data_IF_871393328105
#
_entry.id   IF_871393328105
#
_cell.length_a   1.000
_cell.length_b   1.000
_cell.length_c   1.000
_cell.angle_alpha   90.00
_cell.angle_beta   90.00
_cell.angle_gamma   90.00
#
_symmetry.space_group_name_H-M   'P 1'
#
loop_
_entity.id
_entity.type
_entity.pdbx_description
1 polymer ?
#
# COMPACT_ATOMS: atom_id res chain seq x y z
N UNK A 1 -14.44 -44.94 -55.21
CA UNK A 1 -13.57 -44.16 -53.99
C UNK A 1 -13.44 -45.21 -52.95
N UNK A 2 -12.59 -46.03 -52.54
CA UNK A 2 -12.54 -46.80 -51.34
C UNK A 2 -11.31 -46.20 -50.86
N UNK A 3 -11.14 -45.10 -49.74
CA UNK A 3 -9.71 -45.03 -49.36
C UNK A 3 -8.91 -46.24 -48.92
N UNK A 4 -8.33 -46.42 -49.59
CA UNK A 4 -7.16 -47.74 -49.23
C UNK A 4 -6.04 -47.67 -48.66
N UNK A 5 -6.27 -46.05 -48.01
CA UNK A 5 -5.04 -45.83 -46.48
C UNK A 5 -5.88 -45.94 -45.54
N UNK A 6 -6.70 -46.26 -45.44
CA UNK A 6 -7.66 -46.37 -43.97
C UNK A 6 -7.22 -47.87 -43.50
N UNK A 7 -6.37 -48.98 -44.05
CA UNK A 7 -6.38 -50.19 -43.68
C UNK A 7 -5.12 -50.60 -42.96
N UNK A 8 -3.95 -49.21 -43.17
CA UNK A 8 -2.76 -49.13 -42.11
C UNK A 8 -3.09 -48.09 -41.04
N UNK A 9 -3.53 -48.88 -39.88
CA UNK A 9 -3.88 -48.32 -38.64
C UNK A 9 -2.19 -48.75 -38.05
N UNK A 10 -0.78 -48.22 -37.66
CA UNK A 10 -0.42 -48.96 -37.33
C UNK A 10 -0.76 -49.43 -35.67
N UNK A 11 -0.87 -50.64 -35.09
CA UNK A 11 -0.99 -50.88 -33.49
C UNK A 11 -0.22 -50.15 -33.20
N UNK A 12 -0.02 -49.78 -32.21
CA UNK A 12 0.99 -48.74 -30.96
C UNK A 12 2.12 -49.72 -31.17
N UNK A 13 3.76 -48.73 -31.85
CA UNK A 13 4.91 -49.73 -31.06
C UNK A 13 4.76 -49.65 -30.04
N UNK A 14 5.15 -50.93 -28.88
CA UNK A 14 4.75 -51.54 -27.95
C UNK A 14 6.57 -50.91 -27.10
N UNK A 15 7.39 -49.61 -27.56
CA UNK A 15 7.98 -49.05 -27.36
C UNK A 15 7.28 -47.65 -26.61
N UNK A 16 8.15 -47.04 -25.36
CA UNK A 16 7.88 -45.35 -25.11
C UNK A 16 7.52 -44.76 -26.30
N UNK A 17 6.51 -44.75 -26.74
CA UNK A 17 6.11 -43.18 -27.58
C UNK A 17 5.69 -42.18 -26.86
N UNK A 18 6.70 -41.27 -26.04
CA UNK A 18 6.04 -39.60 -25.01
C UNK A 18 4.59 -39.65 -25.88
N UNK A 19 3.63 -39.71 -25.26
CA UNK A 19 2.68 -38.57 -25.68
C UNK A 19 2.95 -37.12 -25.32
N UNK A 20 2.21 -36.23 -26.36
CA UNK A 20 2.07 -34.91 -26.13
C UNK A 20 1.55 -34.51 -24.24
N UNK A 21 2.37 -34.03 -23.43
CA UNK A 21 2.08 -33.72 -22.64
C UNK A 21 1.64 -32.29 -22.38
N UNK A 22 0.15 -32.16 -21.61
CA UNK A 22 -0.54 -31.08 -21.61
C UNK A 22 0.11 -30.11 -20.41
N UNK A 23 0.06 -28.92 -20.07
CA UNK A 23 0.56 -28.54 -19.31
C UNK A 23 -0.28 -28.37 -18.04
N UNK A 24 -1.32 -29.15 -18.10
CA UNK A 24 -2.47 -29.70 -16.52
C UNK A 24 -1.56 -30.80 -16.70
N UNK A 25 -1.05 -31.39 -16.88
CA UNK A 25 -0.43 -32.93 -16.29
C UNK A 25 0.28 -33.02 -14.90
N UNK A 26 1.32 -32.12 -14.78
CA UNK A 26 1.91 -31.39 -13.88
C UNK A 26 1.81 -30.21 -12.99
N UNK A 27 0.49 -29.45 -13.36
CA UNK A 27 0.00 -28.54 -12.45
C UNK A 27 -0.69 -29.25 -11.12
N UNK A 28 0.02 -30.48 -10.44
CA UNK A 28 -0.32 -31.01 -9.35
C UNK A 28 0.38 -30.44 -8.50
N UNK A 29 1.24 -29.01 -8.39
CA UNK A 29 2.00 -28.56 -7.55
C UNK A 29 1.21 -28.58 -6.38
N UNK A 30 2.00 -29.43 -5.32
CA UNK A 30 1.88 -29.39 -4.14
C UNK A 30 1.30 -27.55 -3.40
N UNK A 31 0.24 -27.71 -2.47
CA UNK A 31 -0.73 -26.39 -2.28
C UNK A 31 0.26 -25.17 -2.15
N UNK A 32 0.65 -24.51 -3.13
CA UNK A 32 1.32 -23.04 -2.81
C UNK A 32 0.68 -22.46 -1.42
N UNK A 33 -0.72 -22.71 -0.62
CA UNK A 33 -0.93 -22.54 0.45
C UNK A 33 0.05 -22.64 1.73
N UNK A 34 0.91 -23.67 1.88
CA UNK A 34 1.13 -24.93 2.71
C UNK A 34 2.93 -24.22 2.50
N UNK A 35 3.49 -24.12 1.37
CA UNK A 35 4.90 -23.10 1.48
C UNK A 35 4.86 -21.83 1.86
N UNK A 36 4.09 -21.11 1.88
CA UNK A 36 3.69 -20.18 2.24
C UNK A 36 3.57 -19.81 3.59
N UNK A 37 2.84 -20.53 4.27
CA UNK A 37 2.70 -20.87 5.92
C UNK A 37 3.73 -21.04 6.29
N UNK A 38 4.89 -21.97 5.14
CA UNK A 38 6.03 -22.52 6.11
C UNK A 38 6.83 -21.36 6.16
N UNK A 39 7.23 -20.60 5.05
CA UNK A 39 8.01 -19.38 5.19
C UNK A 39 7.95 -18.25 6.05
N UNK A 40 6.48 -18.67 6.19
CA UNK A 40 6.22 -17.23 6.87
C UNK A 40 6.38 -17.66 8.94
N UNK A 41 5.72 -18.83 8.78
CA UNK A 41 6.40 -19.48 10.21
C UNK A 41 7.72 -19.46 10.74
N UNK A 42 8.67 -19.97 9.89
CA UNK A 42 9.75 -19.94 9.87
C UNK A 42 10.54 -18.27 9.93
N UNK A 43 10.18 -17.35 9.31
CA UNK A 43 10.30 -16.26 9.31
C UNK A 43 9.83 -15.71 10.64
N UNK A 44 8.69 -15.71 11.05
CA UNK A 44 8.03 -15.91 12.61
C UNK A 44 8.63 -16.41 13.53
N UNK A 45 9.25 -17.69 13.58
CA UNK A 45 10.62 -17.62 14.68
C UNK A 45 11.86 -17.41 14.59
N UNK A 46 11.92 -16.71 13.70
CA UNK A 46 13.26 -15.85 13.55
C UNK A 46 13.00 -14.42 14.03
N UNK A 47 11.89 -14.13 14.05
CA UNK A 47 11.51 -12.53 14.88
C UNK A 47 10.64 -12.66 16.07
N UNK A 48 11.03 -13.57 16.95
CA UNK A 48 10.83 -13.28 18.35
C UNK A 48 11.68 -12.10 18.22
N UNK A 49 10.77 -10.90 18.43
CA UNK A 49 11.22 -9.31 18.97
C UNK A 49 11.89 -8.86 19.80
N UNK A 50 13.32 -9.28 19.66
CA UNK A 50 14.38 -8.02 20.16
C UNK A 50 13.97 -6.97 19.37
N UNK A 51 13.56 -5.81 19.67
CA UNK A 51 13.43 -4.80 20.04
C UNK A 51 14.85 -4.52 20.08
N UNK A 52 15.89 -4.43 19.19
CA UNK A 52 17.34 -4.02 19.03
C UNK A 52 17.07 -2.63 19.81
N UNK A 53 17.10 -2.65 20.96
CA UNK A 53 17.03 -0.86 21.20
C UNK A 53 18.65 -0.35 20.89
N UNK A 54 18.89 0.46 20.22
CA UNK A 54 19.90 1.46 19.45
C UNK A 54 21.35 0.99 20.78
N UNK A 55 21.94 -0.16 20.19
CA UNK A 55 23.20 -0.21 20.85
C UNK A 55 23.95 0.79 22.03
N UNK A 56 23.77 2.05 21.24
CA UNK A 56 24.33 3.03 21.45
C UNK A 56 23.24 4.43 22.02
N UNK A 57 22.78 3.83 23.24
CA UNK A 57 21.73 5.03 23.66
C UNK A 57 22.78 6.28 24.20
N UNK A 58 24.19 6.24 24.12
CA UNK A 58 25.49 7.24 24.87
C UNK A 58 25.06 8.08 23.72
N UNK A 59 24.81 8.13 21.99
CA UNK A 59 25.15 8.75 21.18
C UNK A 59 23.74 9.41 20.72
N UNK A 60 22.55 9.68 20.68
CA UNK A 60 21.01 9.68 21.12
C UNK A 60 21.09 10.10 22.21
N UNK A 61 20.89 11.15 22.75
CA UNK A 61 20.22 11.80 23.79
C UNK A 61 21.16 12.62 24.94
N UNK A 62 22.24 12.20 25.35
CA UNK A 62 22.80 13.33 26.53
C UNK A 62 23.58 14.25 26.01
N UNK A 63 22.88 14.94 24.62
CA UNK A 63 23.06 16.36 24.39
C UNK A 63 23.04 17.42 24.97
N UNK A 64 24.24 18.12 25.31
CA UNK A 64 24.42 19.55 25.76
C UNK A 64 23.39 19.75 27.25
N UNK A 65 22.40 19.59 27.22
CA UNK A 65 21.87 20.15 28.80
C UNK A 65 22.31 19.34 29.97
N UNK A 66 22.22 17.87 29.92
CA UNK A 66 22.51 17.58 31.12
C UNK A 66 24.29 17.30 31.27
N UNK A 67 24.98 17.91 30.43
CA UNK A 67 26.72 18.03 30.40
C UNK A 67 26.72 19.66 30.74
N UNK A 68 25.88 20.51 30.97
CA UNK A 68 25.94 21.47 31.29
C UNK A 68 25.16 22.07 32.76
N UNK A 69 24.10 21.81 33.15
CA UNK A 69 22.75 21.47 34.03
C UNK A 69 24.23 22.37 35.35
N UNK A 70 25.19 21.64 35.07
CA UNK A 70 26.08 21.72 36.58
C UNK A 70 26.68 23.32 36.36
N UNK A 71 27.09 23.76 35.09
CA UNK A 71 27.36 25.14 34.90
C UNK A 71 26.38 26.01 34.91
N UNK A 72 25.03 25.83 35.04
CA UNK A 72 23.95 27.19 35.33
C UNK A 72 23.57 27.11 36.63
N UNK A 73 24.68 27.93 37.39
CA UNK A 73 24.94 28.23 38.69
C UNK A 73 23.75 28.80 39.66
N UNK A 74 23.65 30.66 38.92
CA UNK A 74 22.12 31.07 39.11
C UNK A 74 22.45 32.09 37.59
N UNK A 75 20.95 32.64 37.72
CA UNK A 75 20.79 33.57 36.62
C UNK A 75 21.13 35.03 37.30
N UNK A 76 21.16 35.91 36.48
CA UNK A 76 21.81 36.88 36.99
C UNK A 76 20.17 37.42 37.96
N UNK A 77 20.97 38.18 39.16
CA UNK A 77 19.69 38.63 40.05
C UNK A 77 20.17 40.49 40.22
N UNK A 78 19.27 40.96 40.13
CA UNK A 78 19.10 42.54 39.61
C UNK A 78 19.55 42.79 41.25
N UNK A 79 20.39 43.34 41.69
CA UNK A 79 20.99 43.87 42.67
C UNK A 79 19.62 45.00 43.65
N UNK A 80 19.10 45.74 42.80
CA UNK A 80 17.93 46.73 43.42
C UNK A 80 16.54 46.26 42.63
N UNK A 81 16.47 45.15 42.67
CA UNK A 81 15.00 44.58 42.25
C UNK A 81 14.40 43.51 43.52
N UNK A 82 13.75 43.67 44.21
CA UNK A 82 13.17 42.95 45.25
C UNK A 82 12.09 42.98 45.04
N UNK A 83 11.14 41.67 45.36
CA UNK A 83 9.70 41.49 45.22
C UNK A 83 8.39 41.99 46.21
N UNK A 84 9.01 42.88 47.27
CA UNK A 84 8.62 44.07 47.90
C UNK A 84 8.66 45.09 47.33
N UNK A 85 9.84 45.58 46.85
CA UNK A 85 10.23 47.03 46.19
C UNK A 85 10.83 46.63 44.01
N UNK A 86 9.64 46.59 43.97
CA UNK A 86 9.84 46.12 42.31
C UNK A 86 10.91 47.96 41.71
N UNK A 87 11.81 47.73 41.43
CA UNK A 87 12.25 48.55 40.50
C UNK A 87 11.63 49.70 39.60
N UNK A 88 11.03 48.67 38.90
CA UNK A 88 9.83 49.30 37.83
C UNK A 88 8.28 49.63 38.47
N UNK A 89 7.80 50.72 38.70
CA UNK A 89 6.27 50.90 38.85
C UNK A 89 4.89 50.51 37.50
N UNK A 90 5.53 50.13 36.55
CA UNK A 90 5.24 50.17 35.22
C UNK A 90 3.57 49.08 35.57
N UNK A 91 3.79 47.61 35.96
CA UNK A 91 3.21 46.86 36.14
C UNK A 91 1.45 47.16 37.29
N UNK A 92 0.61 47.84 36.88
CA UNK A 92 -0.89 47.69 37.37
C UNK A 92 -1.24 46.67 38.25
N UNK A 93 -0.71 45.46 38.17
CA UNK A 93 -0.77 44.50 39.02
C UNK A 93 -0.17 44.75 40.31
N UNK A 94 0.99 45.32 40.47
CA UNK A 94 1.19 45.68 41.71
C UNK A 94 0.97 46.80 43.14
N UNK A 95 0.37 47.51 41.73
CA UNK A 95 -0.81 48.79 43.05
C UNK A 95 -1.79 47.84 43.31
N UNK A 96 -2.49 46.95 42.59
CA UNK A 96 -3.43 46.11 42.85
C UNK A 96 -3.41 45.05 43.88
N UNK A 97 -2.08 44.29 44.00
CA UNK A 97 -1.49 43.60 45.11
C UNK A 97 -1.79 44.57 46.26
N UNK A 98 -0.96 45.68 46.69
CA UNK A 98 -0.80 46.44 47.93
C UNK A 98 -2.42 47.03 47.79
N UNK A 99 -3.28 47.25 47.22
CA UNK A 99 -4.44 47.59 47.58
C UNK A 99 -5.35 46.17 47.90
N UNK A 100 -5.28 45.29 47.59
CA UNK A 100 -5.90 43.94 47.82
C UNK A 100 -5.23 43.32 49.02
N UNK A 101 -4.27 43.55 49.41
CA UNK A 101 -3.25 43.40 50.97
C UNK A 101 -3.73 44.08 51.69
N UNK A 102 -4.03 45.61 51.63
CA UNK A 102 -4.93 46.25 52.67
C UNK A 102 -6.44 46.41 52.42
N UNK A 103 -7.03 45.71 52.14
CA UNK A 103 -8.33 45.63 51.68
C UNK A 103 -8.44 44.11 52.62
N UNK A 104 -7.38 43.23 52.30
CA UNK A 104 -7.69 42.03 52.84
C UNK A 104 -8.53 41.32 51.77
N UNK A 105 -8.91 39.68 51.71
CA UNK A 105 -8.90 38.92 50.83
C UNK A 105 -10.58 39.01 51.03
N UNK A 106 -11.55 38.68 49.91
CA UNK A 106 -12.67 38.79 49.76
C UNK A 106 -13.75 37.95 51.17
N UNK A 107 -14.39 39.15 52.09
CA UNK A 107 -15.20 38.58 52.91
C UNK A 107 -16.06 37.97 52.62
N UNK A 108 -16.35 36.72 52.44
CA UNK A 108 -17.06 35.55 52.09
C UNK A 108 -18.12 35.19 53.74
N UNK A 109 -19.34 35.35 53.36
CA UNK A 109 -20.24 34.87 54.08
C UNK A 109 -20.17 33.72 53.91
N UNK A 110 -20.29 32.44 55.20
CA UNK A 110 -20.84 31.01 54.79
C UNK A 110 -22.41 30.87 55.42
N UNK A 111 -23.02 32.00 55.88
CA UNK A 111 -24.47 31.90 56.11
C UNK A 111 -25.30 31.78 54.73
N UNK A 112 -26.18 31.15 54.54
CA UNK A 112 -27.02 31.27 53.71
C UNK A 112 -28.42 31.85 53.40
N UNK A 113 -27.71 33.65 54.14
CA UNK A 113 -28.66 34.52 54.17
C UNK A 113 -27.40 35.58 54.16
N UNK A 114 -28.05 36.75 53.72
CA UNK A 114 -27.36 38.26 53.85
C UNK A 114 -27.83 38.86 55.43
N UNK A 115 -26.44 39.58 55.87
CA UNK A 115 -26.63 39.66 57.72
C UNK A 115 -27.51 40.61 57.47
N UNK A 116 -27.86 41.26 56.31
CA UNK A 116 -29.25 42.70 56.35
C UNK A 116 -30.36 42.02 56.51
N UNK A 117 -30.40 40.75 55.84
CA UNK A 117 -31.93 39.95 55.71
C UNK A 117 -31.96 39.50 57.25
N UNK A 118 -31.09 38.37 57.99
CA UNK A 118 -31.17 38.01 58.84
C UNK A 118 -31.43 38.72 60.33
N UNK A 119 -30.82 40.08 59.96
CA UNK A 119 -30.83 40.98 61.16
C UNK A 119 -31.44 42.19 60.90
N UNK A 120 -32.54 42.58 60.06
CA UNK A 120 -33.15 43.48 59.03
C UNK A 120 -33.69 44.05 60.66
N UNK A 121 -34.67 43.68 61.57
CA UNK A 121 -35.32 44.15 62.64
C UNK A 121 -34.18 45.04 64.17
N UNK A 122 -33.11 44.27 64.02
CA UNK A 122 -32.20 44.37 65.03
C UNK A 122 -31.08 45.60 64.36
N UNK A 123 -30.68 45.76 63.19
CA UNK A 123 -30.40 46.56 62.20
C UNK A 123 -31.02 48.18 62.56
N UNK A 124 -32.49 47.75 61.97
CA UNK A 124 -33.70 48.86 62.67
C UNK A 124 -33.51 49.10 63.36
N UNK A 125 -33.53 48.61 64.69
CA UNK A 125 -33.58 49.26 66.04
C UNK A 125 -32.63 50.34 66.46
N UNK A 126 -31.37 49.63 66.04
CA UNK A 126 -29.86 50.45 66.42
C UNK A 126 -29.80 51.81 65.53
N UNK A 127 -30.50 51.60 64.20
CA UNK A 127 -30.79 52.99 63.55
C UNK A 127 -31.58 54.10 64.12
N UNK A 128 -33.02 52.95 64.75
CA UNK A 128 -34.19 54.21 65.29
C UNK A 128 -33.30 54.89 66.70
N UNK A 129 -32.85 53.92 67.86
CA UNK A 129 -31.70 54.52 68.92
C UNK A 129 -31.02 55.37 68.49
N UNK A 130 -30.05 55.13 67.18
CA UNK A 130 -29.25 55.98 66.48
C UNK A 130 -30.31 57.57 66.24
N UNK A 131 -30.77 57.63 65.60
CA UNK A 131 -31.65 58.21 65.08
C UNK A 131 -32.26 59.43 65.87
N UNK A 132 -33.41 58.65 67.20
CA UNK A 132 -33.27 59.39 68.56
C UNK A 132 -32.50 59.98 69.03
N UNK A 133 -31.21 59.78 69.35
CA UNK A 133 -30.43 59.84 70.49
C UNK A 133 -29.72 61.03 69.55
N UNK A 134 -28.98 60.89 68.43
CA UNK A 134 -28.91 62.21 67.65
C UNK A 134 -29.72 63.63 67.43
N UNK A 135 -31.22 63.31 67.05
CA UNK A 135 -32.05 64.55 67.25
C UNK A 135 -32.07 65.04 68.05
N UNK A 136 -32.45 63.94 69.11
CA UNK A 136 -32.75 64.60 71.10
C UNK A 136 -31.00 65.40 71.62
N UNK A 137 -29.48 65.00 70.83
CA UNK A 137 -28.85 65.81 70.90
C UNK A 137 -28.24 67.35 70.42
N UNK A 138 -28.83 67.06 69.00
CA UNK A 138 -29.35 68.00 68.26
C UNK A 138 -30.51 69.04 68.97
N UNK A 139 -30.81 69.03 69.79
CA UNK A 139 -31.89 70.32 70.16
C UNK A 139 -32.95 69.87 69.30
N UNK A 140 -33.58 69.09 69.29
CA UNK A 140 -35.01 68.62 68.32
C UNK A 140 -35.25 69.46 67.16
N UNK A 141 -36.52 68.89 66.18
CA UNK A 141 -36.70 69.52 64.97
C UNK A 141 -37.46 70.70 65.23
N UNK A 142 -37.74 71.36 66.32
CA UNK A 142 -38.72 72.61 66.29
C UNK A 142 -38.14 73.75 66.23
N UNK A 143 -36.86 73.25 67.45
CA UNK A 143 -36.25 74.37 67.53
C UNK A 143 -34.71 74.57 67.01
N UNK A 144 -34.86 74.17 65.13
CA UNK A 144 -33.07 73.89 64.91
C UNK A 144 -33.62 74.54 63.18
N UNK A 145 -33.56 75.58 63.13
CA UNK A 145 -33.87 76.30 61.80
C UNK A 145 -32.96 76.34 60.63
N UNK A 146 -31.66 75.87 61.19
CA UNK A 146 -30.43 75.22 60.84
C UNK A 146 -30.49 74.20 60.00
N UNK A 147 -31.44 72.97 60.36
CA UNK A 147 -31.59 71.84 60.03
C UNK A 147 -32.96 71.76 58.83
N UNK A 148 -33.88 72.82 58.95
CA UNK A 148 -34.65 73.33 58.09
C UNK A 148 -34.46 73.89 56.89
N UNK A 149 -33.21 75.03 57.10
CA UNK A 149 -32.44 75.95 55.96
C UNK A 149 -31.98 74.46 55.43
N UNK A 150 -31.12 73.84 55.72
CA UNK A 150 -30.49 72.55 55.36
C UNK A 150 -31.49 71.45 54.24
N UNK A 151 -32.71 71.66 54.85
CA UNK A 151 -33.48 70.88 53.92
C UNK A 151 -33.92 71.49 52.51
N UNK A 152 -33.83 72.67 52.45
CA UNK A 152 -34.13 73.34 51.62
C UNK A 152 -33.34 73.55 50.60
N UNK A 153 -31.86 73.69 51.42
CA UNK A 153 -30.59 73.57 50.29
C UNK A 153 -31.16 71.89 49.69
N UNK A 154 -31.20 71.04 50.34
CA UNK A 154 -31.01 69.43 50.06
C UNK A 154 -32.07 69.47 49.13
N UNK A 155 -33.38 69.68 49.09
CA UNK A 155 -34.49 70.26 48.22
C UNK A 155 -34.37 70.96 46.90
N UNK A 156 -33.53 71.73 46.98
CA UNK A 156 -32.66 73.03 45.44
C UNK A 156 -31.28 71.64 45.01
N UNK A 157 -30.69 70.92 45.99
CA UNK A 157 -29.59 69.76 45.10
C UNK A 157 -30.09 68.87 44.45
N UNK A 158 -31.57 68.13 45.25
CA UNK A 158 -31.59 67.11 44.39
C UNK A 158 -32.78 67.59 43.21
N UNK A 159 -33.31 68.45 43.45
CA UNK A 159 -33.93 69.19 42.01
C UNK A 159 -32.64 69.55 40.96
N UNK A 160 -31.89 69.99 40.86
CA UNK A 160 -30.63 70.47 40.44
C UNK A 160 -30.12 69.48 39.70
N UNK A 161 -29.19 67.47 40.90
CA UNK A 161 -28.80 67.03 40.04
C UNK A 161 -29.63 65.89 39.55
N UNK A 162 -30.52 65.62 40.51
CA UNK A 162 -31.51 63.73 40.31
C UNK A 162 -32.76 64.83 38.76
N UNK A 163 -32.96 66.21 39.01
CA UNK A 163 -33.73 66.46 37.58
C UNK A 163 -33.08 66.64 36.57
N UNK A 164 -31.65 67.10 36.58
CA UNK A 164 -30.86 67.27 35.82
C UNK A 164 -30.12 65.87 35.06
N UNK A 165 -29.77 64.89 35.76
CA UNK A 165 -30.09 63.54 35.62
C UNK A 165 -31.07 62.86 34.77
N UNK A 166 -32.28 63.00 35.39
CA UNK A 166 -33.76 62.31 34.53
C UNK A 166 -33.64 63.38 33.64
N UNK A 167 -33.71 64.87 33.41
CA UNK A 167 -34.27 65.38 32.13
C UNK A 167 -33.44 65.31 31.35
N UNK A 168 -32.13 64.57 31.42
CA UNK A 168 -31.25 64.53 30.41
C UNK A 168 -31.70 63.35 29.81
N UNK A 169 -32.83 62.27 30.48
CA UNK A 169 -32.81 60.93 29.64
C UNK A 169 -34.30 61.00 29.16
N UNK A 170 -35.17 61.74 29.45
CA UNK A 170 -36.68 62.21 29.26
C UNK A 170 -36.64 63.30 28.22
N UNK A 171 -36.00 64.93 27.87
CA UNK A 171 -36.11 65.71 27.21
C UNK A 171 -35.43 65.47 26.29
N UNK A 172 -35.64 66.37 24.98
CA UNK A 172 -34.82 66.75 23.65
C UNK A 172 -33.89 67.65 24.42
N UNK A 173 -33.25 68.00 25.37
CA UNK A 173 -32.15 68.06 25.34
C UNK A 173 -31.20 68.34 24.68
N UNK A 174 -30.54 68.95 23.64
CA UNK A 174 -29.10 68.22 22.88
C UNK A 174 -28.27 67.78 23.35
N UNK A 175 -28.80 65.98 23.23
CA UNK A 175 -27.59 64.89 23.59
C UNK A 175 -28.30 64.29 24.97
N UNK A 176 -28.68 63.05 24.88
CA UNK A 176 -28.40 62.10 26.32
C UNK A 176 -26.59 62.00 25.55
N UNK A 177 -25.98 62.46 26.88
CA UNK A 177 -24.69 61.63 26.90
C UNK A 177 -24.27 60.16 27.11
N UNK A 178 -24.56 59.82 26.35
CA UNK A 178 -24.70 57.58 26.04
C UNK A 178 -23.40 58.07 26.41
N UNK A 179 -22.16 58.31 26.64
CA UNK A 179 -20.31 58.04 27.43
C UNK A 179 -20.82 57.16 28.24
N UNK A 180 -21.79 57.50 29.39
CA UNK A 180 -21.82 55.95 30.31
C UNK A 180 -21.89 54.74 30.11
N UNK A 181 -23.40 54.63 29.09
CA UNK A 181 -23.88 53.47 28.26
C UNK A 181 -22.87 52.94 27.63
N UNK A 182 -22.04 53.36 26.77
CA UNK A 182 -20.99 53.49 25.97
C UNK A 182 -19.46 52.96 27.11
N UNK A 183 -19.50 53.44 27.99
CA UNK A 183 -18.59 52.74 29.00
C UNK A 183 -18.73 51.41 29.66
N UNK A 184 -20.32 51.24 29.62
CA UNK A 184 -20.74 49.67 30.35
C UNK A 184 -21.03 48.72 29.31
N UNK A 185 -21.41 49.50 28.10
CA UNK A 185 -21.70 48.15 26.89
C UNK A 185 -20.23 47.41 26.89
N UNK A 186 -18.96 48.64 26.66
CA UNK A 186 -17.54 48.24 26.39
C UNK A 186 -17.07 47.33 27.64
N UNK A 187 -17.18 47.65 28.55
CA UNK A 187 -16.98 46.86 29.82
C UNK A 187 -17.70 45.56 29.92
N UNK A 188 -18.86 45.48 29.11
CA UNK A 188 -19.52 43.88 29.43
C UNK A 188 -19.05 43.28 27.88
N UNK A 189 -18.97 44.15 27.07
CA UNK A 189 -18.31 43.09 25.75
C UNK A 189 -16.77 42.64 26.23
N UNK A 190 -16.48 43.29 26.86
CA UNK A 190 -14.79 43.06 27.48
C UNK A 190 -14.87 41.71 28.19
N UNK A 191 -15.90 41.88 29.22
CA UNK A 191 -15.66 40.47 30.46
C UNK A 191 -16.61 39.60 29.42
N UNK A 192 -17.33 39.82 28.48
CA UNK A 192 -17.83 38.48 27.61
C UNK A 192 -16.55 37.95 26.96
N UNK A 193 -15.68 38.86 26.01
CA UNK A 193 -14.21 38.51 25.56
C UNK A 193 -13.52 37.58 26.12
N UNK A 194 -13.38 38.58 27.57
CA UNK A 194 -12.41 37.60 28.93
C UNK A 194 -12.93 36.37 28.65
N UNK A 195 -13.97 35.97 29.06
CA UNK A 195 -15.08 34.67 29.60
C UNK A 195 -14.32 33.64 28.71
N UNK A 196 -14.19 34.15 27.05
CA UNK A 196 -14.22 33.27 26.41
C UNK A 196 -12.65 33.13 25.61
N UNK A 197 -12.28 33.64 26.15
CA UNK A 197 -10.27 33.82 26.13
C UNK A 197 -9.71 31.99 26.16
N UNK A 198 -10.27 31.24 27.04
CA UNK A 198 -9.84 29.57 26.62
C UNK A 198 -10.46 29.36 24.91
N UNK A 199 -11.43 28.74 25.00
CA UNK A 199 -12.24 28.83 23.34
C UNK A 199 -11.05 29.23 22.37
N UNK A 200 -11.51 30.92 21.93
CA UNK A 200 -10.34 31.67 21.48
C UNK A 200 -8.85 31.63 21.11
N UNK A 201 -8.50 30.60 22.01
CA UNK A 201 -6.93 30.60 22.77
C UNK A 201 -6.68 29.38 21.79
N UNK A 202 -7.32 28.55 21.91
CA UNK A 202 -7.75 27.08 21.41
C UNK A 202 -7.50 26.95 20.48
N UNK A 203 -8.31 27.91 19.57
CA UNK A 203 -8.96 27.82 17.94
C UNK A 203 -7.81 28.45 17.55
N UNK A 204 -6.92 29.27 18.16
CA UNK A 204 -5.69 29.58 17.25
C UNK A 204 -4.66 29.04 17.49
N UNK A 205 -4.79 27.65 18.49
CA UNK A 205 -3.63 26.96 19.21
C UNK A 205 -3.42 25.64 17.97
N UNK A 206 -5.14 25.67 17.41
CA UNK A 206 -5.21 24.18 16.50
C UNK A 206 -4.83 24.20 15.12
N UNK A 207 -4.31 25.86 14.68
CA UNK A 207 -4.06 26.32 13.43
C UNK A 207 -2.11 25.75 13.52
N UNK A 208 -1.36 26.02 15.24
CA UNK A 208 -0.20 26.10 14.73
C UNK A 208 -0.06 24.16 15.08
N UNK A 209 -1.55 23.31 15.96
CA UNK A 209 -0.44 22.06 15.90
C UNK A 209 -1.01 21.45 14.78
N UNK A 210 -2.01 21.87 13.84
CA UNK A 210 -1.79 21.48 12.57
C UNK A 210 -0.59 21.03 11.72
N UNK A 211 -0.16 22.48 11.14
CA UNK A 211 1.04 21.90 10.53
C UNK A 211 2.57 21.01 11.27
N UNK A 212 2.36 21.33 12.57
CA UNK A 212 3.57 20.66 13.81
C UNK A 212 3.17 18.95 13.43
N UNK A 213 1.84 18.98 13.16
CA UNK A 213 1.35 17.42 13.19
C UNK A 213 1.84 16.89 11.92
N UNK A 214 1.48 17.52 10.86
CA UNK A 214 2.25 17.74 9.53
C UNK A 214 3.79 17.14 9.39
N UNK A 215 4.10 17.61 10.49
CA UNK A 215 5.25 17.34 10.23
C UNK A 215 5.94 15.94 11.14
N UNK A 216 5.24 15.62 11.83
CA UNK A 216 5.45 14.39 12.72
C UNK A 216 5.21 13.18 12.01
N UNK A 217 3.75 13.23 10.62
CA UNK A 217 3.76 12.41 9.81
C UNK A 217 4.61 11.95 9.26
N UNK A 218 5.66 12.66 8.41
CA UNK A 218 7.17 12.54 7.72
C UNK A 218 8.13 12.01 8.47
N UNK A 219 8.05 11.78 9.60
CA UNK A 219 8.46 10.59 10.37
C UNK A 219 8.00 9.08 10.45
N UNK A 220 6.76 9.82 10.83
CA UNK A 220 5.92 8.07 11.00
C UNK A 220 6.17 7.08 9.41
N UNK A 221 5.86 8.15 8.26
CA UNK A 221 6.34 7.18 6.96
C UNK A 221 7.43 6.62 6.65
N UNK A 222 8.39 7.29 7.13
CA UNK A 222 9.71 6.56 7.10
C UNK A 222 10.18 5.49 8.10
N UNK A 223 9.17 5.89 9.58
CA UNK A 223 9.48 4.32 10.02
C UNK A 223 8.86 3.51 9.98
N UNK A 224 7.93 3.56 9.00
CA UNK A 224 7.22 2.54 7.56
C UNK A 224 7.94 1.61 6.71
N UNK A 225 8.95 2.35 6.08
CA UNK A 225 9.66 2.52 5.01
C UNK A 225 10.31 1.30 5.26
N UNK A 226 10.91 1.23 6.37
CA UNK A 226 11.32 -0.51 6.27
C UNK A 226 10.47 -1.79 6.55
N UNK A 227 9.58 -1.44 7.07
CA UNK A 227 8.44 -2.87 6.38
C UNK A 227 8.26 -2.62 5.26
N UNK A 228 7.80 -1.55 5.10
CA UNK A 228 7.11 -1.69 3.39
C UNK A 228 7.97 -2.05 2.41
N UNK A 229 9.56 -2.16 2.56
CA UNK A 229 10.40 -2.57 1.69
C UNK A 229 11.05 -4.03 1.65
N UNK A 230 10.53 -4.32 3.68
CA UNK A 230 10.73 -5.68 3.72
C UNK A 230 9.28 -6.93 2.79
N UNK A 231 8.16 -5.93 2.93
CA UNK A 231 7.01 -6.46 2.51
C UNK A 231 7.08 -6.83 0.74
N UNK A 232 8.12 -5.83 0.30
CA UNK A 232 7.89 -5.92 -1.00
C UNK A 232 8.89 -6.39 -1.66
N UNK A 233 10.16 -6.96 -1.07
CA UNK A 233 11.15 -7.59 -1.53
C UNK A 233 10.94 -9.01 -0.90
N UNK A 234 10.37 -9.66 -0.26
CA UNK A 234 9.50 -10.74 0.23
C UNK A 234 8.44 -11.18 -1.02
N UNK A 235 7.42 -10.05 -1.45
CA UNK A 235 6.31 -10.35 -2.25
C UNK A 235 7.27 -10.80 -4.04
N UNK A 236 8.57 -10.00 -3.91
CA UNK A 236 9.21 -9.54 -5.22
C UNK A 236 9.45 -11.08 -5.89
N UNK A 237 10.35 -11.88 -4.40
CA UNK A 237 11.35 -12.91 -4.70
C UNK A 237 10.52 -14.39 -4.64
N UNK A 238 8.71 -13.79 -3.91
CA UNK A 238 7.82 -15.08 -4.23
C UNK A 238 7.84 -15.31 -5.76
N UNK A 239 7.26 -13.87 -6.02
CA UNK A 239 6.45 -14.07 -7.94
C UNK A 239 8.38 -14.43 -8.67
N UNK A 240 8.75 -13.95 -8.58
CA UNK A 240 9.97 -14.65 -9.53
C UNK A 240 10.94 -15.55 -9.33
N UNK A 241 10.36 -16.68 -7.88
CA UNK A 241 10.63 -18.14 -7.84
C UNK A 241 9.45 -18.90 -8.57
N UNK A 242 8.05 -18.13 -8.42
CA UNK A 242 6.73 -18.95 -9.27
C UNK A 242 7.11 -18.60 -11.10
N UNK A 243 7.57 -17.56 -11.69
CA UNK A 243 8.24 -17.31 -12.55
C UNK A 243 9.04 -17.85 -13.13
N UNK A 244 10.77 -18.57 -12.26
CA UNK A 244 11.35 -19.53 -12.52
C UNK A 244 10.50 -20.66 -12.32
N UNK A 245 10.14 -21.40 -11.64
CA UNK A 245 9.35 -22.25 -11.64
C UNK A 245 8.76 -22.87 -12.81
N UNK A 246 7.53 -21.54 -13.10
CA UNK A 246 6.85 -21.74 -14.58
C UNK A 246 7.82 -21.78 -15.50
N UNK A 247 9.11 -21.38 -16.13
CA UNK A 247 9.77 -20.94 -16.82
C UNK A 247 10.64 -22.33 -17.40
N UNK A 248 10.96 -23.11 -15.84
CA UNK A 248 11.66 -24.35 -16.52
C UNK A 248 10.66 -25.41 -16.77
N UNK A 249 9.53 -25.47 -16.08
CA UNK A 249 8.49 -26.39 -16.66
C UNK A 249 7.95 -25.81 -17.99
N UNK A 250 8.23 -24.90 -18.79
CA UNK A 250 7.50 -24.08 -20.19
C UNK A 250 8.78 -24.71 -20.80
N UNK A 251 9.78 -24.66 -20.48
CA UNK A 251 10.75 -25.55 -21.31
C UNK A 251 11.35 -26.89 -21.41
N UNK A 252 11.09 -27.43 -20.03
CA UNK A 252 11.02 -28.80 -19.92
C UNK A 252 9.63 -29.84 -21.12
N UNK A 253 8.41 -28.87 -21.20
CA UNK A 253 7.22 -29.64 -21.86
C UNK A 253 7.35 -29.22 -23.25
N UNK A 254 8.31 -27.96 -23.86
CA UNK A 254 8.95 -27.41 -24.88
C UNK A 254 9.88 -28.50 -25.48
N UNK A 255 10.74 -28.85 -24.81
CA UNK A 255 11.93 -30.02 -24.94
C UNK A 255 11.02 -31.72 -25.74
N UNK A 256 10.58 -31.92 -24.54
CA UNK A 256 9.24 -33.09 -24.97
C UNK A 256 8.83 -32.87 -26.22
N UNK A 257 7.51 -31.76 -26.35
CA UNK A 257 6.64 -31.73 -27.31
C UNK A 257 8.03 -31.99 -28.56
N UNK A 258 8.89 -31.33 -28.64
CA UNK A 258 9.76 -30.90 -29.81
C UNK A 258 10.94 -32.37 -30.18
N UNK A 259 10.90 -33.51 -28.72
CA UNK A 259 11.55 -34.84 -28.90
C UNK A 259 10.29 -35.66 -29.51
N UNK A 260 8.99 -35.66 -29.06
CA UNK A 260 7.75 -35.90 -29.84
C UNK A 260 7.61 -35.99 -31.23
N UNK A 261 8.05 -34.51 -31.77
CA UNK A 261 7.48 -34.08 -33.15
C UNK A 261 8.89 -34.63 -34.03
N UNK A 262 9.84 -34.81 -33.45
CA UNK A 262 11.52 -35.40 -33.95
C UNK A 262 11.50 -37.26 -34.56
N UNK A 263 10.69 -37.79 -32.90
CA UNK A 263 9.98 -39.18 -32.78
C UNK A 263 9.31 -39.35 -34.37
N UNK A 264 7.95 -38.47 -34.24
CA UNK A 264 7.06 -38.85 -35.12
C UNK A 264 7.63 -38.52 -37.04
N UNK A 265 8.65 -37.60 -36.59
CA UNK A 265 9.38 -36.90 -38.23
C UNK A 265 10.41 -38.26 -38.14
N UNK A 266 10.58 -38.98 -37.76
CA UNK A 266 11.67 -40.55 -38.00
C UNK A 266 10.86 -41.28 -38.11
N UNK A 267 9.60 -41.69 -37.02
CA UNK A 267 8.86 -43.02 -38.01
C UNK A 267 8.18 -42.23 -39.21
N UNK A 268 8.03 -41.28 -39.56
CA UNK A 268 7.25 -40.81 -40.59
C UNK A 268 8.41 -40.75 -42.37
N UNK A 269 9.51 -40.82 -41.54
CA UNK A 269 10.33 -40.72 -42.59
C UNK A 269 10.73 -42.49 -42.99
N UNK A 270 10.38 -43.47 -41.88
CA UNK A 270 11.17 -44.37 -42.09
C UNK A 270 9.73 -45.14 -42.51
N UNK A 271 8.19 -45.13 -42.29
CA UNK A 271 7.48 -45.36 -43.18
C UNK A 271 7.26 -44.96 -44.51
N UNK A 272 8.10 -44.07 -45.32
CA UNK A 272 8.20 -43.23 -46.53
C UNK A 272 9.28 -43.97 -47.48
N UNK A 273 10.38 -44.05 -46.85
CA UNK A 273 11.41 -45.13 -47.20
C UNK A 273 10.62 -46.43 -47.00
N UNK A 274 9.88 -46.63 -46.49
CA UNK A 274 9.29 -48.10 -46.75
C UNK A 274 8.85 -48.25 -48.16
N UNK A 275 7.39 -47.59 -47.79
CA UNK A 275 6.82 -47.03 -49.25
C UNK A 275 7.83 -47.17 -50.46
N UNK A 276 8.41 -46.41 -50.55
CA UNK A 276 9.69 -45.57 -51.81
C UNK A 276 9.95 -47.03 -52.16
N UNK A 277 10.87 -47.67 -50.83
CA UNK A 277 11.64 -48.87 -51.58
C UNK A 277 10.30 -50.15 -51.67
N UNK A 278 9.36 -50.49 -51.55
CA UNK A 278 8.57 -51.16 -52.00
C UNK A 278 8.06 -51.18 -53.50
N UNK A 279 7.67 -49.55 -53.87
CA UNK A 279 7.50 -49.22 -54.72
C UNK A 279 8.70 -49.38 -56.27
N UNK A 280 9.50 -48.71 -55.90
CA UNK A 280 11.32 -49.56 -56.26
C UNK A 280 11.13 -51.03 -56.77
N UNK A 281 11.13 -52.00 -55.70
CA UNK A 281 10.96 -53.17 -56.22
C UNK A 281 9.94 -53.15 -56.49
N UNK A 282 8.76 -53.32 -56.77
CA UNK A 282 7.48 -53.32 -57.61
C UNK A 282 8.01 -53.22 -58.98
N UNK A 283 8.53 -51.76 -59.22
CA UNK A 283 9.05 -51.24 -60.36
C UNK A 283 9.99 -52.27 -61.17
N UNK A 284 11.09 -52.48 -60.07
CA UNK A 284 12.27 -53.34 -61.04
C UNK A 284 11.80 -54.79 -61.22
N UNK A 285 10.63 -55.17 -60.20
CA UNK A 285 10.13 -56.86 -60.50
C UNK A 285 9.08 -56.63 -61.92
N UNK A 286 8.36 -55.52 -62.65
CA UNK A 286 7.59 -55.30 -63.59
C UNK A 286 8.65 -54.98 -64.55
N UNK A 287 9.85 -54.45 -64.71
CA UNK A 287 10.42 -53.85 -65.77
C UNK A 287 11.47 -55.42 -65.73
N UNK A 288 11.76 -56.13 -64.82
CA UNK A 288 12.46 -57.44 -64.68
C UNK A 288 12.33 -58.92 -65.65
N UNK A 289 10.65 -58.51 -65.72
CA UNK A 289 10.05 -59.56 -66.18
C UNK A 289 10.10 -60.25 -67.42
N UNK A 290 11.56 -61.20 -67.45
CA UNK A 290 11.86 -61.79 -68.66
C UNK A 290 10.85 -62.74 -69.09
N UNK A 291 9.35 -63.00 -68.79
CA UNK A 291 8.81 -64.38 -69.29
C UNK A 291 7.11 -63.28 -70.12
N UNK A 292 6.97 -61.88 -69.54
CA UNK A 292 6.05 -61.07 -70.13
C UNK A 292 4.47 -61.52 -69.54
N UNK A 293 4.40 -62.08 -68.57
CA UNK A 293 3.43 -62.88 -67.86
C UNK A 293 2.42 -61.65 -66.75
N UNK A 294 3.53 -60.84 -65.99
CA UNK A 294 3.08 -59.66 -65.84
C UNK A 294 2.74 -58.66 -66.93
N UNK A 295 2.98 -58.47 -67.89
CA UNK A 295 2.40 -57.32 -69.12
C UNK A 295 1.25 -58.02 -69.64
N UNK A 296 1.38 -59.47 -70.12
CA UNK A 296 0.27 -60.21 -70.57
C UNK A 296 -1.23 -60.13 -69.80
N UNK A 297 -1.42 -60.40 -68.40
CA UNK A 297 -2.44 -60.26 -67.20
C UNK A 297 -2.80 -59.15 -67.07
N UNK A 298 -2.00 -57.77 -67.07
CA UNK A 298 -2.42 -56.27 -66.97
C UNK A 298 -2.55 -56.41 -68.68
N UNK A 299 -2.52 -56.89 -69.80
CA UNK A 299 -3.36 -56.49 -71.22
C UNK A 299 -4.52 -57.59 -71.31
N UNK A 300 -4.74 -58.78 -70.77
CA UNK A 300 -6.24 -58.93 -70.11
C UNK A 300 -7.00 -58.25 -69.28
N UNK A 301 -6.32 -57.55 -68.53
CA UNK A 301 -6.98 -56.90 -67.87
C UNK A 301 -7.92 -55.59 -68.33
N UNK A 302 -7.18 -55.17 -69.40
CA UNK A 302 -7.66 -53.91 -69.69
C UNK A 302 -8.50 -54.11 -71.04
N UNK A 303 -8.04 -55.74 -71.69
CA UNK A 303 -9.41 -56.26 -72.67
C UNK A 303 -10.50 -56.48 -71.96
N UNK A 304 -10.24 -56.90 -70.93
CA UNK A 304 -11.57 -56.94 -69.93
C UNK A 304 -12.39 -55.94 -69.41
N UNK A 305 -11.62 -54.97 -69.27
CA UNK A 305 -12.02 -53.19 -69.26
C UNK A 305 -12.90 -52.66 -70.57
N UNK A 306 -12.18 -53.09 -71.60
CA UNK A 306 -12.64 -52.55 -72.81
C UNK A 306 -13.90 -53.41 -73.33
N UNK A 307 -13.93 -54.64 -72.82
CA UNK A 307 -15.49 -55.21 -72.73
C UNK A 307 -16.56 -54.82 -72.24
N UNK A 308 -16.20 -54.42 -70.94
CA UNK A 308 -17.36 -54.24 -69.81
C UNK A 308 -17.66 -52.52 -70.53
N UNK A 309 -16.80 -51.76 -70.93
CA UNK A 309 -17.31 -50.79 -71.03
C UNK A 309 -16.61 -49.47 -69.62
N UNK A 310 -16.32 -50.20 -68.68
CA UNK A 310 -15.99 -49.61 -67.56
C UNK A 310 -14.69 -50.54 -66.96
N UNK A 311 -13.57 -49.92 -66.68
CA UNK A 311 -12.07 -50.13 -66.56
C UNK A 311 -11.89 -50.28 -65.10
N UNK A 312 -12.28 -52.15 -64.66
CA UNK A 312 -11.90 -52.18 -63.67
C UNK A 312 -10.24 -53.06 -63.84
N UNK A 313 -9.47 -52.27 -62.79
CA UNK A 313 -8.29 -53.46 -62.48
C UNK A 313 -8.55 -54.38 -61.50
N UNK A 314 -9.77 -55.03 -61.59
CA UNK A 314 -8.77 -55.96 -60.76
C UNK A 314 -8.26 -56.92 -60.89
N UNK A 315 -8.18 -57.65 -61.90
CA UNK A 315 -6.88 -58.28 -62.78
C UNK A 315 -5.63 -58.17 -63.04
N UNK A 316 -5.43 -56.95 -62.80
CA UNK A 316 -4.47 -56.07 -62.91
C UNK A 316 -2.51 -56.92 -62.18
N UNK A 317 -1.39 -57.34 -62.12
CA UNK A 317 -1.04 -57.98 -61.36
C UNK A 317 -0.22 -57.20 -60.17
N UNK A 318 -0.23 -56.13 -60.76
CA UNK A 318 0.60 -54.31 -60.00
C UNK A 318 0.40 -53.94 -58.59
N UNK A 319 -0.87 -54.22 -58.48
CA UNK A 319 -1.28 -54.28 -56.96
C UNK A 319 -1.09 -54.97 -56.06
N UNK A 320 -1.55 -57.02 -56.38
CA UNK A 320 -0.96 -57.74 -55.82
C UNK A 320 0.70 -57.54 -55.31
N UNK A 321 1.48 -57.93 -56.28
CA UNK A 321 2.43 -58.04 -56.31
C UNK A 321 2.97 -56.34 -54.76
N UNK A 322 2.42 -55.35 -55.16
CA UNK A 322 3.16 -54.26 -54.29
C UNK A 322 2.60 -54.46 -53.09
N UNK A 323 1.33 -55.43 -52.88
CA UNK A 323 1.14 -55.44 -52.06
C UNK A 323 1.89 -56.66 -50.75
N UNK A 324 2.09 -57.61 -51.52
CA UNK A 324 3.01 -58.39 -51.02
C UNK A 324 4.22 -58.18 -50.70
N UNK A 325 5.11 -57.20 -51.00
CA UNK A 325 6.20 -56.63 -51.00
C UNK A 325 5.79 -55.55 -49.76
N UNK A 326 5.05 -54.71 -49.56
CA UNK A 326 4.73 -54.16 -48.65
C UNK A 326 4.20 -54.91 -47.23
N UNK A 327 3.83 -55.94 -47.70
CA UNK A 327 3.01 -56.80 -46.56
C UNK A 327 4.50 -57.32 -45.69
N UNK A 328 5.71 -57.92 -46.49
CA UNK A 328 7.10 -58.76 -46.45
C UNK A 328 7.87 -57.50 -45.84
N UNK A 329 7.81 -56.11 -45.90
CA UNK A 329 8.86 -54.86 -45.26
C UNK A 329 7.56 -55.04 -44.07
N UNK A 330 6.47 -55.20 -43.90
CA UNK A 330 5.42 -54.53 -42.69
C UNK A 330 5.76 -55.99 -41.88
N UNK A 331 5.97 -56.95 -42.09
CA UNK A 331 6.85 -57.97 -41.51
C UNK A 331 7.41 -57.91 -40.52
N UNK A 332 8.62 -57.66 -41.26
CA UNK A 332 10.07 -57.05 -40.63
C UNK A 332 9.92 -56.02 -39.71
N UNK A 333 9.04 -54.96 -39.75
CA UNK A 333 9.28 -54.46 -38.46
C UNK A 333 7.79 -54.92 -37.46
N UNK A 334 6.94 -55.98 -37.83
CA UNK A 334 6.62 -56.52 -36.20
C UNK A 334 7.64 -57.02 -35.70
N UNK A 335 8.08 -57.13 -36.01
CA UNK A 335 9.38 -58.68 -35.36
C UNK A 335 10.66 -57.97 -34.90
N UNK A 336 10.50 -56.89 -35.17
CA UNK A 336 11.89 -56.04 -34.50
C UNK A 336 11.86 -55.99 -33.22
N UNK A 337 12.81 -56.23 -32.49
CA UNK A 337 13.10 -55.93 -30.88
C UNK A 337 13.06 -54.63 -30.33
N UNK A 338 12.56 -54.61 -28.93
CA UNK A 338 12.77 -53.31 -27.91
C UNK A 338 13.75 -52.61 -28.33
N UNK A 339 14.70 -53.36 -29.01
CA UNK A 339 16.38 -51.91 -28.82
C UNK A 339 16.54 -51.19 -30.33
N UNK A 340 15.88 -52.44 -31.24
CA UNK A 340 15.82 -51.88 -32.51
C UNK A 340 14.57 -51.02 -32.73
N UNK A 341 13.78 -50.74 -32.05
CA UNK A 341 11.98 -50.08 -32.01
C UNK A 341 12.91 -48.37 -31.17
N UNK A 342 13.86 -48.75 -30.11
CA UNK A 342 14.19 -47.58 -29.39
C UNK A 342 15.63 -46.62 -30.40
N UNK A 343 15.75 -47.88 -31.59
CA UNK A 343 17.25 -47.12 -32.32
C UNK A 343 16.28 -46.25 -33.24
N UNK A 344 15.22 -46.91 -34.07
CA UNK A 344 14.27 -46.08 -34.83
C UNK A 344 14.05 -44.82 -34.80
N UNK A 345 13.56 -45.28 -33.34
CA UNK A 345 13.21 -43.41 -32.22
C UNK A 345 13.82 -42.80 -32.03
N UNK A 346 15.29 -43.34 -32.00
CA UNK A 346 16.34 -42.55 -31.09
C UNK A 346 16.45 -41.25 -32.39
N UNK A 347 16.98 -40.11 -31.34
CA UNK A 347 17.45 -38.83 -32.05
C UNK A 347 18.86 -39.14 -32.87
N UNK A 348 19.04 -38.06 -34.18
CA UNK A 348 20.07 -38.14 -34.48
C UNK A 348 20.99 -37.37 -33.43
N UNK A 349 22.15 -36.92 -33.94
CA UNK A 349 23.24 -36.47 -33.81
C UNK A 349 22.77 -34.68 -33.76
N UNK A 350 22.45 -34.70 -34.73
CA UNK A 350 21.89 -33.30 -34.96
C UNK A 350 20.50 -32.47 -34.53
N UNK A 351 19.59 -33.30 -34.35
CA UNK A 351 18.57 -32.91 -33.54
C UNK A 351 18.30 -32.97 -32.56
N UNK A 352 19.36 -33.74 -31.61
CA UNK A 352 19.80 -33.76 -30.10
C UNK A 352 20.66 -32.13 -29.87
N UNK A 353 21.52 -31.92 -30.92
CA UNK A 353 22.75 -30.80 -31.26
C UNK A 353 21.37 -29.48 -31.12
N UNK A 354 20.33 -29.32 -31.85
CA UNK A 354 19.32 -28.33 -32.42
C UNK A 354 18.72 -28.42 -30.33
N UNK A 355 18.08 -29.23 -29.96
CA UNK A 355 17.53 -29.41 -29.16
C UNK A 355 18.53 -28.65 -27.82
N UNK A 356 19.20 -29.05 -27.95
CA UNK A 356 20.09 -28.44 -26.81
C UNK A 356 20.55 -27.13 -26.58
N UNK A 357 20.41 -26.32 -28.32
CA UNK A 357 20.83 -25.21 -28.75
C UNK A 357 19.27 -24.13 -28.26
N UNK A 358 18.16 -24.63 -28.39
CA UNK A 358 17.43 -24.14 -28.42
C UNK A 358 17.15 -24.00 -26.42
N UNK A 359 17.38 -24.83 -25.95
CA UNK A 359 17.61 -24.94 -24.25
C UNK A 359 18.41 -23.94 -24.13
N UNK A 360 19.32 -24.20 -24.29
CA UNK A 360 20.54 -23.09 -23.88
C UNK A 360 20.06 -21.43 -24.48
N UNK A 361 19.73 -21.29 -25.57
CA UNK A 361 19.05 -19.93 -25.80
C UNK A 361 17.68 -19.61 -24.78
N UNK A 362 16.81 -20.15 -25.04
CA UNK A 362 15.73 -20.54 -23.87
C UNK A 362 16.07 -19.95 -22.40
N UNK A 363 17.13 -19.78 -22.18
CA UNK A 363 17.89 -20.19 -20.73
C UNK A 363 18.90 -18.65 -20.68
N UNK A 364 19.13 -18.26 -22.20
CA UNK A 364 19.94 -16.97 -21.96
C UNK A 364 19.43 -16.01 -22.03
N UNK A 365 18.04 -16.33 -22.91
CA UNK A 365 16.46 -15.36 -23.22
C UNK A 365 16.15 -14.59 -21.92
N UNK A 366 16.25 -15.84 -21.20
CA UNK A 366 15.41 -15.79 -19.11
C UNK A 366 16.11 -15.19 -18.76
N UNK A 367 17.77 -15.39 -18.66
CA UNK A 367 19.18 -14.71 -17.46
C UNK A 367 19.08 -12.72 -17.81
N UNK A 368 18.57 -12.89 -19.22
CA UNK A 368 19.26 -11.43 -20.16
C UNK A 368 17.70 -10.33 -19.89
N UNK A 369 16.97 -10.88 -19.53
CA UNK A 369 15.65 -10.23 -19.37
C UNK A 369 16.05 -8.90 -18.33
N UNK A 370 15.86 -7.54 -18.68
CA UNK A 370 15.82 -6.92 -17.92
C UNK A 370 14.69 -6.47 -17.25
N UNK A 371 14.98 -6.07 -15.86
CA UNK A 371 13.23 -5.63 -15.64
C UNK A 371 12.35 -4.14 -16.47
N UNK A 372 11.55 -4.22 -16.74
CA UNK A 372 11.13 -3.16 -17.59
C UNK A 372 10.25 -1.91 -15.98
N UNK A 373 11.23 -0.98 -16.01
CA UNK A 373 11.16 0.31 -15.50
C UNK A 373 10.09 1.83 -16.04
N UNK A 374 9.89 2.39 -15.73
CA UNK A 374 8.95 3.16 -16.24
C UNK A 374 9.44 4.45 -15.87
N UNK A 375 10.22 5.22 -14.94
CA UNK A 375 10.85 5.65 -13.92
C UNK A 375 12.48 6.26 -15.45
N UNK A 376 12.20 7.12 -15.60
CA UNK A 376 13.66 7.46 -16.32
C UNK A 376 15.03 7.81 -15.69
N UNK A 377 14.66 8.94 -14.37
CA UNK A 377 15.57 8.84 -13.48
C UNK A 377 16.14 7.72 -12.52
N UNK A 378 14.95 6.59 -12.88
CA UNK A 378 15.62 5.51 -12.04
C UNK A 378 16.85 4.69 -13.02
N UNK A 379 16.70 5.12 -14.27
CA UNK A 379 17.44 4.49 -15.25
C UNK A 379 18.87 5.04 -15.02
N UNK A 380 18.93 5.99 -14.86
CA UNK A 380 20.00 7.15 -15.13
C UNK A 380 20.73 6.53 -13.62
N UNK A 381 20.18 6.25 -12.87
CA UNK A 381 21.34 6.61 -11.53
C UNK A 381 21.87 4.94 -12.19
N UNK A 382 23.18 5.79 -11.18
CA UNK A 382 24.65 4.79 -11.49
C UNK A 382 24.69 3.68 -10.75
N UNK A 383 23.77 3.19 -9.41
CA UNK A 383 23.72 1.71 -9.23
C UNK A 383 23.17 1.03 -9.90
N UNK A 384 21.94 1.31 -10.57
CA UNK A 384 21.03 0.65 -11.77
C UNK A 384 21.54 0.56 -12.77
N UNK A 385 22.17 1.20 -13.79
CA UNK A 385 22.88 1.52 -14.76
C UNK A 385 24.28 -0.12 -14.88
N UNK A 386 24.79 0.26 -13.31
CA UNK A 386 26.06 -0.78 -12.71
C UNK A 386 25.28 -2.34 -12.75
N UNK A 387 24.27 -2.52 -12.24
CA UNK A 387 23.18 -3.73 -12.07
C UNK A 387 23.07 -4.03 -13.90
N UNK A 388 22.69 -3.19 -14.30
CA UNK A 388 22.19 -3.45 -15.70
C UNK A 388 23.36 -4.07 -16.81
N UNK A 389 24.45 -3.03 -16.54
CA UNK A 389 25.71 -3.83 -17.11
C UNK A 389 26.69 -4.96 -16.32
N UNK A 390 26.08 -5.24 -15.12
CA UNK A 390 26.65 -6.85 -14.65
C UNK A 390 25.43 -7.47 -15.33
N UNK A 391 24.24 -7.60 -15.44
CA UNK A 391 23.61 -8.54 -16.26
C UNK A 391 23.73 -8.69 -17.57
N UNK A 392 24.26 -7.53 -18.13
CA UNK A 392 24.37 -7.53 -19.74
C UNK A 392 26.22 -8.59 -19.85
N UNK A 393 27.10 -8.26 -18.96
CA UNK A 393 28.03 -9.07 -18.96
C UNK A 393 28.18 -10.29 -18.62
N UNK A 394 27.54 -10.61 -17.95
CA UNK A 394 26.92 -12.28 -17.68
C UNK A 394 26.86 -12.52 -18.57
N UNK A 395 26.12 -12.64 -19.60
CA UNK A 395 25.64 -13.39 -20.75
C UNK A 395 26.95 -13.66 -21.80
N UNK A 396 28.16 -12.45 -21.70
CA UNK A 396 29.14 -12.19 -22.34
C UNK A 396 30.23 -13.40 -21.95
N UNK A 397 29.94 -13.70 -21.04
CA UNK A 397 31.38 -15.11 -20.23
C UNK A 397 30.37 -16.22 -20.23
N UNK A 398 29.28 -16.89 -20.19
CA UNK A 398 28.79 -18.04 -20.22
C UNK A 398 28.17 -18.10 -22.10
#
# INVERSE_FOLDING_TARGET
KSNMLSLVRPKHLNGFVLRQLSQRQFSKAVQIKDRFESAWNENKKLHKTHHHEPDNKLEYGTGYIQRNYKRMKKGYTHPYHSTSNPFLFTNPSEGWKLLSDLVGPEQVSPHYESLSKSRRGLIFLFVYIGAITSIARLGGWNHNEWIRGMIFHHEYLIALYVGYAELRHFTWLPGPKFSIFYDVFSRYEGAQLASQFNDCAEQYSIKFYQKSREQVEYWRIHNEYKYIKKRSLANFLTNERLNLEKHFHDRTVTMLNQIVSYEQMNLKNKMLSLAQDAFNATIERVESDADGSIKEQSFQAALNGIRKGEMDFTGDPVLPILQEELSKRVQDLKNMTPEEESKLLSLTADQKRSLINMDKVAKESYLSTVPHVSSQGLKSHEKFSKFVNHLTNLNKKA
#
